data_IF_961845065590
#
_entry.id   IF_961845065590
#
_cell.length_a   1.000
_cell.length_b   1.000
_cell.length_c   1.000
_cell.angle_alpha   90.00
_cell.angle_beta   90.00
_cell.angle_gamma   90.00
#
_symmetry.space_group_name_H-M   'P 1'
#
loop_
_entity.id
_entity.type
_entity.pdbx_description
1 polymer ?
#
# COMPACT_ATOMS: atom_id res chain seq x y z
N UNK A 1 -0.03 10.21 51.91
CA UNK A 1 -0.09 10.45 50.76
C UNK A 1 0.61 9.44 50.04
N UNK A 2 0.05 8.77 49.36
CA UNK A 2 0.76 7.23 49.29
C UNK A 2 0.97 6.97 47.87
N UNK A 3 2.39 6.85 48.13
CA UNK A 3 3.40 6.47 46.99
C UNK A 3 3.24 5.32 46.21
N UNK A 4 2.12 4.49 46.24
CA UNK A 4 1.18 3.66 45.08
C UNK A 4 0.30 4.82 44.15
N UNK A 5 -0.26 5.68 44.29
CA UNK A 5 -1.41 6.43 43.49
C UNK A 5 -0.24 7.33 42.83
N UNK A 6 0.87 7.58 42.92
CA UNK A 6 1.83 8.36 41.88
C UNK A 6 2.37 7.16 40.92
N UNK A 7 2.73 6.15 40.82
CA UNK A 7 3.50 5.14 40.38
C UNK A 7 2.07 5.34 38.87
N UNK A 8 0.68 5.40 39.32
CA UNK A 8 -0.50 4.86 38.31
C UNK A 8 -0.53 5.85 37.30
N UNK A 9 -0.42 7.53 37.41
CA UNK A 9 -0.29 8.07 36.98
C UNK A 9 0.59 8.60 35.76
N UNK A 10 1.92 8.07 35.88
CA UNK A 10 3.24 8.20 35.01
C UNK A 10 2.71 6.63 33.73
N UNK A 11 1.97 5.96 33.85
CA UNK A 11 1.43 5.20 32.68
C UNK A 11 1.23 5.69 31.38
N UNK A 12 -0.02 6.61 31.87
CA UNK A 12 -0.59 7.18 30.59
C UNK A 12 -0.17 7.84 29.48
N UNK A 13 1.03 8.97 29.72
CA UNK A 13 1.74 9.54 28.75
C UNK A 13 2.53 9.04 27.61
N UNK A 14 2.05 7.78 27.28
CA UNK A 14 2.66 6.79 26.72
C UNK A 14 1.87 7.02 25.16
N UNK A 15 0.84 7.51 24.86
CA UNK A 15 0.07 7.35 24.26
C UNK A 15 0.59 8.38 23.00
N UNK A 16 1.33 7.70 22.17
CA UNK A 16 1.78 8.76 21.25
C UNK A 16 0.40 9.11 20.03
N UNK A 17 0.36 9.60 18.91
CA UNK A 17 -0.82 9.78 18.49
C UNK A 17 -0.42 8.39 17.66
N UNK A 18 -1.64 7.41 17.87
CA UNK A 18 -2.36 6.28 17.07
C UNK A 18 -2.55 7.27 15.31
N UNK A 19 -1.26 7.52 14.60
CA UNK A 19 -2.03 7.50 13.53
C UNK A 19 -2.51 6.16 12.80
N UNK A 20 -4.09 6.21 12.51
CA UNK A 20 -4.89 4.87 12.48
C UNK A 20 -4.42 4.70 10.88
N UNK A 21 -4.06 3.71 10.90
CA UNK A 21 -3.52 2.79 9.16
C UNK A 21 -4.61 3.26 8.54
N UNK A 22 -5.63 4.07 8.61
CA UNK A 22 -6.20 4.73 7.71
C UNK A 22 -6.06 6.01 6.63
N UNK A 23 -4.99 5.31 5.17
CA UNK A 23 -5.13 6.25 4.50
C UNK A 23 -5.91 7.69 4.40
N UNK A 24 -5.49 8.64 3.81
CA UNK A 24 -6.18 9.45 3.27
C UNK A 24 -7.33 8.39 1.98
N UNK A 25 -8.28 9.46 1.26
CA UNK A 25 -8.56 8.53 -0.28
C UNK A 25 -7.82 8.57 -0.91
N UNK A 26 -6.62 9.67 -1.31
CA UNK A 26 -5.71 10.00 -2.40
C UNK A 26 -4.70 8.93 -2.30
N UNK A 27 -4.07 8.65 -0.90
CA UNK A 27 -3.10 7.86 -0.43
C UNK A 27 -3.34 6.50 -0.73
N UNK A 28 -4.47 6.63 -0.35
CA UNK A 28 -4.90 5.18 -0.95
C UNK A 28 -5.23 4.52 -2.25
N UNK A 29 -5.79 5.56 -2.70
CA UNK A 29 -5.56 5.65 -4.41
C UNK A 29 -4.16 5.50 -4.82
N UNK A 30 -3.14 5.99 -4.48
CA UNK A 30 -1.95 6.17 -4.84
C UNK A 30 -1.50 4.90 -4.84
N UNK A 31 -1.65 4.38 -3.28
CA UNK A 31 -1.33 2.75 -3.09
C UNK A 31 -1.13 1.70 -3.54
N UNK A 32 -3.21 1.52 -4.63
CA UNK A 32 -3.93 0.78 -5.32
C UNK A 32 -3.00 0.55 -6.82
N UNK A 33 -2.35 2.25 -7.62
CA UNK A 33 -1.65 2.01 -8.67
C UNK A 33 0.28 2.22 -8.32
N UNK A 34 0.36 2.24 -7.16
CA UNK A 34 1.32 1.75 -7.04
C UNK A 34 1.88 0.18 -6.98
N UNK A 35 0.78 -0.24 -6.64
CA UNK A 35 0.47 -1.75 -6.55
C UNK A 35 0.43 -2.73 -8.38
N UNK A 36 -0.02 -1.96 -9.17
CA UNK A 36 0.05 -1.81 -10.53
C UNK A 36 1.21 -2.08 -10.70
N UNK A 37 1.99 -0.77 -10.74
CA UNK A 37 3.25 -0.73 -11.13
C UNK A 37 4.28 -1.63 -10.31
N UNK A 38 3.97 -2.31 -9.47
CA UNK A 38 5.12 -3.49 -9.01
C UNK A 38 4.64 -5.08 -9.46
N UNK A 39 3.29 -5.09 -10.02
CA UNK A 39 2.89 -5.79 -10.61
C UNK A 39 3.64 -5.96 -12.35
N UNK A 40 3.00 -5.15 -13.06
CA UNK A 40 4.12 -4.70 -14.06
C UNK A 40 5.68 -4.86 -14.25
N UNK A 41 6.19 -4.49 -13.36
CA UNK A 41 7.74 -4.76 -13.12
C UNK A 41 8.38 -6.02 -12.55
N UNK A 42 7.44 -6.68 -11.68
CA UNK A 42 7.33 -8.05 -11.33
C UNK A 42 7.15 -8.98 -12.89
N UNK A 43 6.39 -8.10 -13.81
CA UNK A 43 6.16 -9.26 -15.24
C UNK A 43 7.05 -8.66 -15.86
N UNK A 44 8.14 -7.94 -15.40
CA UNK A 44 9.01 -7.32 -16.60
C UNK A 44 8.69 -6.34 -17.86
N UNK A 45 7.29 -5.85 -17.15
CA UNK A 45 6.91 -4.65 -18.89
C UNK A 45 7.85 -3.68 -18.64
N UNK A 46 8.54 -3.03 -17.14
CA UNK A 46 9.00 -1.92 -16.87
C UNK A 46 10.29 -2.35 -16.78
N UNK A 47 11.36 -1.44 -16.87
CA UNK A 47 12.59 -1.18 -16.98
C UNK A 47 13.16 -1.11 -15.89
N UNK A 48 13.99 -0.95 -15.00
CA UNK A 48 14.15 0.26 -13.72
C UNK A 48 14.28 1.34 -14.21
N UNK A 49 14.36 2.39 -15.12
CA UNK A 49 14.34 3.55 -15.18
C UNK A 49 12.20 3.82 -15.32
N UNK A 50 11.76 3.30 -15.75
CA UNK A 50 10.67 3.24 -16.16
C UNK A 50 9.89 2.62 -15.24
N UNK A 51 10.16 1.92 -14.27
CA UNK A 51 9.64 1.83 -12.70
C UNK A 51 9.34 3.10 -11.77
N UNK A 52 11.15 3.49 -11.70
CA UNK A 52 11.59 4.87 -11.50
C UNK A 52 10.46 5.74 -11.15
N UNK A 53 10.56 6.06 -12.65
CA UNK A 53 10.03 7.51 -13.04
C UNK A 53 8.10 7.14 -12.98
N UNK A 54 7.73 6.11 -12.88
CA UNK A 54 6.14 5.49 -13.04
C UNK A 54 6.03 5.49 -11.18
N UNK A 55 6.73 5.26 -10.44
CA UNK A 55 6.48 5.09 -8.92
C UNK A 55 6.61 6.52 -8.42
N UNK A 56 8.03 7.33 -9.11
CA UNK A 56 8.27 8.62 -8.39
C UNK A 56 6.84 9.89 -8.67
N UNK A 57 6.27 9.60 -10.02
CA UNK A 57 5.00 10.21 -10.82
C UNK A 57 3.87 9.66 -9.83
N UNK A 58 3.63 8.70 -9.37
CA UNK A 58 2.80 7.85 -8.43
C UNK A 58 2.93 8.75 -6.76
N UNK A 59 3.80 9.26 -6.57
CA UNK A 59 4.41 9.49 -5.33
C UNK A 59 4.63 11.14 -5.55
N UNK A 60 4.43 12.08 -6.52
CA UNK A 60 4.14 13.12 -6.44
C UNK A 60 3.20 13.88 -5.69
N UNK A 61 3.91 14.89 -5.35
CA UNK A 61 2.84 15.39 -4.24
C UNK A 61 2.66 15.31 -2.60
N UNK A 62 2.93 13.76 -2.56
CA UNK A 62 3.11 13.52 -1.12
C UNK A 62 4.43 13.66 -0.18
N UNK A 63 4.27 14.14 1.06
CA UNK A 63 5.03 14.00 1.72
C UNK A 63 5.74 12.62 2.52
N UNK A 64 7.24 12.81 2.91
CA UNK A 64 7.83 11.41 2.81
C UNK A 64 7.11 10.47 3.52
N UNK A 65 6.18 10.80 4.95
CA UNK A 65 5.67 10.01 5.72
C UNK A 65 4.39 9.15 5.11
N UNK A 66 3.43 10.29 4.37
CA UNK A 66 2.57 9.70 3.22
C UNK A 66 3.01 8.78 2.45
N UNK A 67 4.63 8.87 1.96
CA UNK A 67 4.64 7.97 0.88
C UNK A 67 5.54 6.80 1.29
N UNK A 68 5.83 7.23 2.59
CA UNK A 68 6.19 5.39 3.49
C UNK A 68 4.58 4.54 3.50
N UNK A 69 4.01 5.14 4.14
CA UNK A 69 2.57 4.52 4.24
C UNK A 69 1.60 4.18 2.71
N UNK A 70 1.96 4.55 1.57
CA UNK A 70 1.42 4.54 0.69
C UNK A 70 2.03 3.38 -0.34
N UNK A 71 3.42 3.24 0.40
CA UNK A 71 4.37 2.18 -0.58
C UNK A 71 4.04 0.90 0.65
N UNK A 72 3.96 1.21 2.23
CA UNK A 72 3.96 -0.17 2.29
C UNK A 72 2.63 -0.44 2.50
N UNK A 73 1.21 -0.10 2.00
CA UNK A 73 -0.09 -0.84 1.53
C UNK A 73 -0.30 -1.35 0.65
N UNK A 74 1.04 -0.58 -0.85
CA UNK A 74 0.84 -0.88 -2.04
C UNK A 74 1.20 -2.35 -1.91
N UNK A 75 2.53 -2.98 -0.96
CA UNK A 75 3.52 -3.91 -0.70
C UNK A 75 1.89 -4.67 0.02
N UNK A 76 1.49 -4.36 0.76
CA UNK A 76 0.21 -5.31 1.20
C UNK A 76 -0.75 -5.55 0.49
N UNK A 77 -0.91 -5.10 -0.26
CA UNK A 77 -2.06 -5.09 -1.29
C UNK A 77 -1.69 -6.01 -2.10
N UNK A 78 -0.07 -6.29 -2.78
CA UNK A 78 0.56 -6.83 -3.61
C UNK A 78 0.50 -8.34 -2.75
N UNK A 79 1.27 -8.86 -1.59
CA UNK A 79 1.29 -10.06 -0.91
C UNK A 79 -0.22 -10.59 -0.49
N UNK A 80 -1.46 -9.36 -0.56
CA UNK A 80 -2.78 -10.21 -0.52
C UNK A 80 -2.97 -11.07 -1.56
N UNK A 81 -3.05 -10.29 -2.86
CA UNK A 81 -3.31 -10.67 -4.22
C UNK A 81 -2.35 -11.87 -3.98
N UNK A 82 -0.83 -12.18 -3.86
CA UNK A 82 0.08 -13.25 -3.67
C UNK A 82 -0.19 -14.29 -2.82
N UNK A 83 -1.37 -14.36 -1.94
CA UNK A 83 -1.50 -14.78 -0.29
C UNK A 83 -1.74 -16.17 -0.62
N UNK A 84 -2.12 -16.94 -1.59
CA UNK A 84 -2.55 -18.13 -2.36
C UNK A 84 -1.67 -18.72 -3.25
N UNK A 85 -0.55 -18.08 -3.89
CA UNK A 85 0.33 -18.23 -4.85
C UNK A 85 1.16 -18.68 -4.28
N UNK A 86 1.78 -19.93 -4.94
CA UNK A 86 3.02 -20.19 -4.34
C UNK A 86 4.31 -20.30 -4.93
N UNK A 87 5.05 -19.22 -3.95
CA UNK A 87 6.13 -18.47 -4.74
C UNK A 87 6.98 -18.81 -5.68
N UNK A 88 7.01 -20.01 -5.42
CA UNK A 88 8.28 -21.09 -6.51
C UNK A 88 7.73 -21.43 -7.95
N UNK A 89 6.12 -21.16 -7.62
CA UNK A 89 5.60 -21.38 -8.70
C UNK A 89 5.54 -20.41 -10.10
N UNK A 90 6.64 -19.71 -10.66
CA UNK A 90 6.71 -18.73 -11.48
C UNK A 90 5.26 -18.85 -12.61
N UNK A 91 4.87 -19.57 -12.59
CA UNK A 91 3.72 -19.66 -14.29
C UNK A 91 2.16 -18.94 -12.97
N UNK A 92 1.95 -19.76 -11.59
CA UNK A 92 1.06 -19.00 -11.30
C UNK A 92 1.31 -17.95 -10.66
N UNK A 93 2.18 -17.41 -10.74
CA UNK A 93 2.99 -15.85 -10.11
C UNK A 93 2.15 -14.90 -11.42
N UNK A 94 2.94 -15.48 -12.32
CA UNK A 94 2.78 -14.79 -13.85
C UNK A 94 1.25 -14.63 -14.25
N UNK A 95 1.15 -15.90 -14.27
CA UNK A 95 -1.18 -15.69 -15.03
C UNK A 95 -1.64 -15.36 -13.37
N UNK A 96 -1.74 -14.52 -11.85
CA UNK A 96 -2.59 -13.69 -11.27
C UNK A 96 -1.49 -12.38 -11.43
N UNK A 97 -1.37 -12.20 -11.63
CA UNK A 97 -0.14 -10.65 -12.18
C UNK A 97 -0.67 -10.27 -13.52
N UNK A 98 -0.81 -10.96 -14.26
CA UNK A 98 -1.08 -10.53 -15.72
C UNK A 98 -3.01 -10.91 -15.92
N UNK A 99 -3.47 -11.20 -14.56
CA UNK A 99 -5.03 -11.25 -14.70
C UNK A 99 -5.21 -9.65 -13.60
N UNK A 100 -3.96 -9.28 -12.81
CA UNK A 100 -4.45 -8.18 -12.17
C UNK A 100 -3.96 -6.94 -13.09
N UNK A 101 -3.32 -6.77 -13.78
CA UNK A 101 -2.51 -6.04 -14.55
C UNK A 101 -3.77 -5.67 -15.68
N UNK A 102 -4.50 -6.54 -16.15
CA UNK A 102 -5.33 -6.46 -17.17
C UNK A 102 -6.63 -6.15 -16.42
N UNK A 103 -7.01 -6.29 -15.29
CA UNK A 103 -7.88 -5.64 -14.67
C UNK A 103 -8.03 -4.62 -14.53
N UNK A 104 -9.64 -4.07 -14.75
CA UNK A 104 -9.78 -2.69 -14.31
C UNK A 104 -9.03 -1.81 -13.15
N UNK A 105 -8.68 -2.41 -12.51
CA UNK A 105 -7.73 -1.73 -11.01
C UNK A 105 -6.47 -1.25 -11.76
N UNK A 106 -5.88 -1.10 -12.84
CA UNK A 106 -4.78 -1.46 -13.38
C UNK A 106 -4.83 -0.26 -14.49
N UNK A 107 -6.38 -0.02 -14.59
CA UNK A 107 -6.70 1.07 -15.74
C UNK A 107 -7.20 2.41 -14.97
N UNK A 108 -6.22 3.38 -16.05
CA UNK A 108 -6.63 4.71 -15.57
C UNK A 108 -7.87 5.56 -15.25
N UNK A 109 -8.75 4.73 -14.97
CA UNK A 109 -10.47 4.87 -14.75
C UNK A 109 -10.60 3.90 -13.40
N UNK A 110 -9.81 2.45 -13.31
CA UNK A 110 -10.54 1.86 -12.56
C UNK A 110 -11.15 1.91 -11.34
N UNK A 111 -9.80 2.84 -10.47
CA UNK A 111 -10.14 3.16 -9.36
C UNK A 111 -11.35 4.17 -9.17
N UNK A 112 -12.97 3.92 -9.41
CA UNK A 112 -13.51 4.39 -8.88
C UNK A 112 -13.95 4.64 -7.48
N UNK A 113 -14.41 5.84 -6.61
CA UNK A 113 -14.83 6.11 -5.87
C UNK A 113 -15.71 5.44 -5.17
N UNK A 114 -15.33 4.48 -4.44
CA UNK A 114 -16.38 3.66 -4.18
C UNK A 114 -16.29 4.01 -2.15
N UNK A 115 -17.21 4.76 -2.14
CA UNK A 115 -17.68 4.88 -0.42
C UNK A 115 -18.66 3.81 0.00
N UNK A 116 -17.66 2.95 0.28
CA UNK A 116 -18.18 1.88 1.32
C UNK A 116 -19.30 2.46 2.55
N UNK A 117 -20.73 2.30 2.27
CA UNK A 117 -21.32 3.02 3.26
C UNK A 117 -21.34 2.03 4.51
N UNK A 118 -20.13 2.21 5.89
CA UNK A 118 -20.15 1.07 6.77
C UNK A 118 -21.24 1.41 7.85
#
# INVERSE_FOLDING_TARGET
>A
MNIKSILLSLSLLASGPALALSLAPEEFHASRQLACVLAEQTLGYLSEEEYGERTHKVLDGFQDSERDAILAKALGYYDGLMFSVAADDARQVNDRLESFVSSDNCSTQGFRHVTLAL
#
